data_IF_928875016942
#
_entry.id   IF_928875016942
#
_cell.length_a   1.000
_cell.length_b   1.000
_cell.length_c   1.000
_cell.angle_alpha   90.00
_cell.angle_beta   90.00
_cell.angle_gamma   90.00
#
_symmetry.space_group_name_H-M   'P 1'
#
loop_
_entity.id
_entity.type
_entity.pdbx_description
1 polymer ?
#
# COMPACT_ATOMS: atom_id res chain seq x y z
N UNK A 1 26.19 1.43 -18.81
CA UNK A 1 25.18 0.30 -19.97
C UNK A 1 24.72 -0.68 -19.04
N UNK A 2 25.59 -1.25 -17.93
CA UNK A 2 24.32 -2.05 -17.18
C UNK A 2 23.25 -2.17 -16.14
N UNK A 3 23.03 -0.54 -15.92
CA UNK A 3 21.49 -0.36 -15.39
C UNK A 3 20.73 -0.15 -16.62
N UNK A 4 20.74 0.30 -17.80
CA UNK A 4 19.73 -0.01 -18.69
C UNK A 4 19.43 -1.26 -19.60
N UNK A 5 20.16 -2.03 -19.61
CA UNK A 5 19.95 -3.66 -19.95
C UNK A 5 19.33 -4.22 -19.22
N UNK A 6 19.48 -4.32 -17.18
CA UNK A 6 18.70 -4.55 -16.18
C UNK A 6 17.11 -3.87 -16.31
N UNK A 7 16.73 -2.81 -16.87
CA UNK A 7 15.83 -2.13 -16.99
C UNK A 7 14.56 -2.71 -17.58
N UNK A 8 15.71 -3.00 -19.18
CA UNK A 8 14.81 -3.45 -20.43
C UNK A 8 14.29 -4.89 -20.09
N UNK A 9 15.62 -5.82 -19.75
CA UNK A 9 14.90 -7.39 -19.00
C UNK A 9 13.85 -7.30 -17.82
N UNK A 10 13.81 -6.30 -16.74
CA UNK A 10 13.44 -6.10 -16.25
C UNK A 10 11.59 -5.21 -16.45
N UNK A 11 11.72 -4.64 -17.84
CA UNK A 11 10.19 -4.34 -18.41
C UNK A 11 10.08 -5.56 -19.15
N UNK A 12 10.87 -6.55 -20.36
CA UNK A 12 10.49 -7.47 -20.70
C UNK A 12 10.06 -8.76 -20.00
N UNK A 13 10.75 -8.60 -18.65
CA UNK A 13 9.82 -9.96 -17.94
C UNK A 13 8.85 -9.56 -17.05
N UNK A 14 8.44 -7.87 -16.84
CA UNK A 14 7.03 -7.50 -16.22
C UNK A 14 5.96 -7.49 -17.34
N UNK A 15 6.35 -7.28 -18.20
CA UNK A 15 5.27 -7.09 -19.50
C UNK A 15 4.88 -8.83 -19.76
N UNK A 16 6.16 -9.69 -19.70
CA UNK A 16 5.56 -11.25 -20.28
C UNK A 16 4.61 -11.77 -19.04
N UNK A 17 4.86 -11.23 -17.65
CA UNK A 17 4.48 -11.74 -16.48
C UNK A 17 2.80 -11.06 -16.31
N UNK A 18 2.91 -9.80 -16.58
CA UNK A 18 1.15 -9.13 -16.67
C UNK A 18 0.71 -9.94 -18.05
N UNK A 19 1.06 -10.41 -19.05
CA UNK A 19 0.36 -10.77 -20.40
C UNK A 19 0.08 -12.46 -19.67
N UNK A 20 1.13 -12.96 -18.83
CA UNK A 20 0.83 -14.45 -17.83
C UNK A 20 -0.26 -14.47 -17.43
N UNK A 21 -0.60 -13.39 -16.20
CA UNK A 21 -0.92 -12.97 -15.44
C UNK A 21 -3.04 -12.74 -15.98
N UNK A 22 -2.98 -11.99 -17.08
CA UNK A 22 -4.00 -11.63 -17.86
C UNK A 22 -4.42 -12.76 -18.36
N UNK A 23 -3.28 -13.83 -19.10
CA UNK A 23 -3.80 -15.12 -20.09
C UNK A 23 -4.51 -16.21 -18.76
N UNK A 24 -4.27 -15.92 -17.55
CA UNK A 24 -4.02 -17.09 -16.56
C UNK A 24 -5.86 -16.70 -15.61
N UNK A 25 -5.91 -16.06 -16.16
CA UNK A 25 -7.73 -15.62 -15.90
C UNK A 25 -7.94 -15.28 -14.48
N UNK A 26 -7.00 -14.23 -13.83
CA UNK A 26 -7.31 -13.48 -12.76
C UNK A 26 -8.52 -12.22 -13.00
N UNK A 27 -9.86 -13.14 -13.55
CA UNK A 27 -11.17 -12.06 -13.35
C UNK A 27 -10.83 -11.13 -12.23
N UNK A 28 -10.73 -9.93 -12.30
CA UNK A 28 -10.36 -8.45 -11.62
C UNK A 28 -9.17 -7.76 -11.37
N UNK A 29 -7.76 -8.13 -12.63
CA UNK A 29 -6.52 -7.80 -12.23
C UNK A 29 -6.62 -7.33 -14.02
N UNK A 30 -6.94 -5.68 -14.00
CA UNK A 30 -6.81 -4.72 -15.09
C UNK A 30 -5.17 -3.74 -15.17
N UNK A 31 -4.76 -3.93 -15.79
CA UNK A 31 -3.48 -3.02 -15.69
C UNK A 31 -3.24 -2.65 -17.33
N UNK A 32 -2.42 -1.68 -17.36
CA UNK A 32 -1.76 -1.17 -18.39
C UNK A 32 -0.29 -1.78 -18.65
N UNK A 33 -0.12 -2.09 -19.85
CA UNK A 33 1.09 -2.97 -20.01
C UNK A 33 1.97 -2.09 -19.99
N UNK A 34 2.74 -0.69 -19.10
CA UNK A 34 3.39 -0.32 -19.54
C UNK A 34 3.84 -0.29 -17.65
N UNK A 35 4.45 -1.31 -17.29
CA UNK A 35 5.16 -1.25 -15.87
C UNK A 35 6.15 -1.72 -15.51
N UNK A 36 7.29 -0.97 -14.52
CA UNK A 36 8.26 -1.45 -13.97
C UNK A 36 8.21 -2.02 -12.54
N UNK A 37 7.99 -3.38 -12.98
CA UNK A 37 7.87 -4.11 -11.70
C UNK A 37 9.42 -4.92 -11.29
N UNK A 38 9.40 -4.94 -10.02
CA UNK A 38 10.50 -6.09 -9.54
C UNK A 38 9.97 -7.54 -9.72
N UNK A 39 11.27 -8.46 -9.56
CA UNK A 39 11.09 -9.61 -10.30
C UNK A 39 10.22 -10.28 -8.57
N UNK A 40 10.16 -9.74 -7.57
CA UNK A 40 10.09 -10.37 -6.48
C UNK A 40 8.59 -9.19 -5.73
N UNK A 41 7.92 -8.79 -6.87
CA UNK A 41 6.79 -7.95 -6.27
C UNK A 41 5.90 -9.19 -6.39
N UNK A 42 4.56 -9.15 -5.32
CA UNK A 42 4.15 -9.98 -5.22
C UNK A 42 2.38 -9.13 -5.48
N UNK A 43 1.55 -9.69 -6.74
CA UNK A 43 0.38 -9.59 -7.38
C UNK A 43 -0.74 -10.62 -6.92
N UNK A 44 -1.52 -10.61 -5.72
CA UNK A 44 -2.62 -11.18 -5.69
C UNK A 44 -4.04 -10.43 -6.08
N UNK A 45 -5.06 -11.38 -6.56
CA UNK A 45 -6.27 -11.36 -6.21
C UNK A 45 -7.23 -12.34 -6.08
N UNK A 46 -7.59 -12.62 -4.79
CA UNK A 46 -8.51 -13.54 -4.25
C UNK A 46 -9.93 -13.20 -4.19
N UNK A 47 -10.77 -14.14 -4.08
CA UNK A 47 -12.65 -14.27 -3.89
C UNK A 47 -12.84 -13.08 -5.34
N UNK A 48 -13.72 -12.22 -5.26
CA UNK A 48 -14.41 -10.98 -6.12
C UNK A 48 -13.59 -9.73 -6.00
N UNK A 49 -11.98 -9.88 -5.55
CA UNK A 49 -10.96 -8.52 -5.34
C UNK A 49 -11.11 -8.24 -6.89
N UNK A 50 -10.43 -7.00 -6.82
CA UNK A 50 -10.39 -5.79 -8.16
C UNK A 50 -8.81 -5.44 -7.84
N UNK A 51 -7.89 -5.35 -9.00
CA UNK A 51 -6.94 -4.72 -8.84
C UNK A 51 -6.56 -3.88 -10.39
N UNK A 52 -6.56 -2.22 -10.22
CA UNK A 52 -6.75 -1.62 -11.40
C UNK A 52 -5.56 -0.53 -10.91
N UNK A 53 -4.80 -0.70 -12.46
CA UNK A 53 -3.54 -0.36 -12.19
C UNK A 53 -3.41 0.60 -13.49
N UNK A 54 -2.83 1.96 -13.19
CA UNK A 54 -2.54 2.76 -14.72
C UNK A 54 -1.25 2.57 -15.00
N UNK A 55 -0.81 3.67 -15.94
CA UNK A 55 0.89 3.32 -16.12
C UNK A 55 1.52 3.82 -15.51
N UNK A 56 2.73 2.91 -15.59
CA UNK A 56 4.11 3.41 -15.33
C UNK A 56 4.10 3.61 -13.69
N UNK A 57 3.68 2.48 -13.03
CA UNK A 57 4.05 2.17 -11.66
C UNK A 57 5.15 0.94 -11.35
N UNK A 58 5.77 2.04 -10.57
CA UNK A 58 7.63 1.38 -10.39
C UNK A 58 7.31 0.97 -9.00
N UNK A 59 7.82 -0.62 -8.50
CA UNK A 59 8.11 -1.05 -7.50
C UNK A 59 9.67 -1.55 -7.56
N UNK A 60 10.18 -1.35 -6.13
CA UNK A 60 11.06 -2.11 -5.45
C UNK A 60 10.79 -3.84 -5.14
N UNK A 61 11.76 -4.20 -4.47
CA UNK A 61 12.01 -5.62 -4.00
C UNK A 61 10.84 -5.87 -2.69
N UNK A 62 10.34 -6.60 -2.98
CA UNK A 62 9.00 -7.38 -1.71
C UNK A 62 7.43 -6.42 -1.62
N UNK A 63 7.76 -5.61 -2.91
CA UNK A 63 6.01 -4.95 -2.62
C UNK A 63 5.20 -6.57 -2.93
N UNK A 64 4.13 -5.78 -1.99
CA UNK A 64 3.05 -6.43 -1.91
C UNK A 64 1.73 -5.99 -2.42
N UNK A 65 1.23 -6.23 -3.55
CA UNK A 65 -0.52 -5.61 -3.73
C UNK A 65 -1.66 -6.87 -3.83
N UNK A 66 -2.46 -6.73 -2.66
CA UNK A 66 -3.45 -7.58 -2.51
C UNK A 66 -4.84 -6.93 -2.99
N UNK A 67 -6.01 -7.58 -3.55
CA UNK A 67 -7.11 -7.55 -3.70
C UNK A 67 -8.07 -8.77 -3.06
N UNK A 68 -7.80 -8.89 -1.92
CA UNK A 68 -9.11 -10.11 -1.26
C UNK A 68 -10.41 -9.45 -1.12
N UNK A 69 -11.51 -9.77 -1.91
CA UNK A 69 -12.30 -9.81 -1.94
C UNK A 69 -12.91 -7.70 -2.58
N UNK A 70 -11.78 -7.36 -1.98
CA UNK A 70 -11.84 -5.58 -2.21
C UNK A 70 -11.58 -5.31 -3.62
N UNK A 71 -11.23 -4.15 -3.27
CA UNK A 71 -10.72 -2.94 -4.46
C UNK A 71 -9.53 -2.54 -4.49
N UNK A 72 -8.58 -2.24 -4.80
CA UNK A 72 -7.21 -1.82 -5.10
C UNK A 72 -7.02 -0.86 -6.56
N UNK A 73 -6.86 0.56 -6.55
CA UNK A 73 -6.66 1.34 -7.59
C UNK A 73 -5.63 2.16 -7.47
N UNK A 74 -4.84 1.84 -8.35
CA UNK A 74 -3.21 2.71 -7.95
C UNK A 74 -3.58 3.69 -9.47
N UNK A 75 -3.40 4.95 -9.34
CA UNK A 75 -2.94 5.66 -10.62
C UNK A 75 -1.79 5.66 -11.13
N UNK A 76 -1.61 7.15 -12.14
CA UNK A 76 -0.16 6.60 -12.85
C UNK A 76 1.10 7.53 -12.75
N UNK A 77 1.93 6.74 -12.62
CA UNK A 77 3.47 7.39 -11.80
C UNK A 77 3.83 7.18 -10.61
N UNK A 78 2.51 6.15 -10.10
CA UNK A 78 3.64 5.90 -8.71
C UNK A 78 4.67 4.83 -8.54
N UNK A 79 5.15 4.93 -7.14
CA UNK A 79 6.60 4.46 -6.80
C UNK A 79 6.04 4.04 -5.22
N UNK A 80 6.90 2.88 -5.69
CA UNK A 80 6.71 2.06 -4.41
C UNK A 80 8.10 1.30 -3.29
N UNK A 81 8.64 1.58 -2.94
CA UNK A 81 10.42 1.33 -2.40
C UNK A 81 9.98 0.03 -1.90
N UNK A 82 11.03 -0.77 -1.49
CA UNK A 82 11.15 -1.95 -0.92
C UNK A 82 10.29 -2.35 0.42
N UNK A 83 9.94 -3.15 0.15
CA UNK A 83 9.02 -3.96 1.41
C UNK A 83 7.36 -3.17 1.50
N UNK A 84 7.12 -2.14 1.07
CA UNK A 84 5.87 -1.48 0.64
C UNK A 84 4.53 -2.95 0.45
N UNK A 85 3.14 -2.28 1.24
CA UNK A 85 1.96 -3.45 0.96
C UNK A 85 1.26 -2.67 1.09
N UNK A 86 0.21 -2.99 0.00
CA UNK A 86 -1.36 -2.50 0.23
C UNK A 86 -2.50 -3.71 -0.17
N UNK A 87 -3.14 -3.90 0.91
CA UNK A 87 -3.89 -5.05 1.14
C UNK A 87 -5.41 -4.93 1.43
N UNK A 88 -6.38 -4.60 -0.09
CA UNK A 88 -7.53 -4.17 -0.15
C UNK A 88 -8.94 -4.95 0.18
N UNK A 89 -9.41 -5.14 1.47
CA UNK A 89 -10.81 -6.00 1.72
C UNK A 89 -12.12 -5.30 1.56
N UNK A 90 -11.92 -4.00 0.82
CA UNK A 90 -12.89 -2.71 1.01
C UNK A 90 -12.46 -2.21 -0.60
N UNK A 91 -11.81 -1.05 -0.12
CA UNK A 91 -11.25 -0.31 -1.00
C UNK A 91 -10.24 0.77 -0.67
N UNK A 92 -9.02 0.73 -1.62
CA UNK A 92 -7.79 1.27 -0.99
C UNK A 92 -7.78 1.91 -2.56
N UNK A 93 -8.06 3.29 -2.46
CA UNK A 93 -7.42 4.28 -3.78
C UNK A 93 -6.63 5.10 -3.61
N UNK A 94 -5.29 4.97 -4.57
CA UNK A 94 -4.34 6.03 -4.82
C UNK A 94 -4.24 6.90 -5.84
N UNK A 95 -4.22 7.98 -5.51
CA UNK A 95 -4.33 8.85 -6.86
C UNK A 95 -2.78 8.57 -7.43
N UNK A 96 -2.63 9.47 -8.48
CA UNK A 96 -1.32 10.06 -9.44
C UNK A 96 -0.17 10.49 -8.48
N UNK A 97 1.21 9.70 -9.21
CA UNK A 97 2.62 10.29 -8.86
C UNK A 97 3.04 9.91 -7.07
N UNK A 98 1.99 9.20 -6.69
CA UNK A 98 2.76 8.96 -4.79
C UNK A 98 3.74 8.47 -4.97
N UNK A 99 4.53 8.89 -4.03
CA UNK A 99 5.77 7.98 -3.79
C UNK A 99 5.37 7.35 -2.39
N UNK A 100 5.48 6.10 -2.14
CA UNK A 100 5.81 5.31 -1.02
C UNK A 100 7.74 4.94 -0.42
N UNK A 101 7.71 5.56 0.32
CA UNK A 101 9.51 4.98 1.26
C UNK A 101 9.41 3.83 1.32
N UNK A 102 10.67 2.88 2.17
CA UNK A 102 10.40 1.91 2.62
C UNK A 102 9.45 1.13 3.23
N UNK A 103 8.96 -0.23 3.23
CA UNK A 103 8.22 -0.35 4.89
C UNK A 103 6.79 0.31 4.75
N UNK A 104 6.13 1.02 3.96
CA UNK A 104 4.86 1.61 4.09
C UNK A 104 3.79 0.37 3.78
N UNK A 105 2.91 0.46 5.00
CA UNK A 105 1.81 -0.50 5.11
C UNK A 105 0.63 0.05 4.90
N UNK A 106 -0.68 -0.38 3.89
CA UNK A 106 -1.83 0.10 3.76
C UNK A 106 -2.67 -1.05 4.13
N UNK A 107 -3.87 -0.87 4.75
CA UNK A 107 -4.97 -1.48 5.44
C UNK A 107 -6.12 -0.85 5.26
N UNK A 108 -7.33 -1.50 4.60
CA UNK A 108 -8.60 -0.77 4.76
C UNK A 108 -9.41 -1.93 6.07
N UNK A 109 -8.83 -2.55 6.48
CA UNK A 109 -9.32 -3.49 7.56
C UNK A 109 -8.63 -3.70 8.66
N UNK A 110 -9.49 -4.10 9.74
CA UNK A 110 -9.15 -4.50 11.14
C UNK A 110 -10.02 -5.70 11.41
N UNK A 111 -9.26 -6.84 12.34
CA UNK A 111 -10.27 -7.47 12.74
C UNK A 111 -11.17 -7.18 13.35
N UNK A 112 -12.23 -7.75 13.41
CA UNK A 112 -13.85 -6.94 13.99
C UNK A 112 -13.79 -7.63 15.58
N UNK A 113 -12.68 -6.90 16.41
CA UNK A 113 -12.99 -7.23 17.96
C UNK A 113 -14.16 -7.58 18.55
N UNK A 114 -15.70 -6.80 17.99
CA UNK A 114 -16.77 -7.08 18.52
C UNK A 114 -17.78 -7.81 17.98
N UNK A 115 -17.35 -8.60 17.46
CA UNK A 115 -18.47 -9.20 16.51
C UNK A 115 -18.35 -11.21 16.85
N UNK A 116 -17.35 -11.55 17.64
CA UNK A 116 -16.95 -13.36 17.86
C UNK A 116 -16.08 -13.23 18.83
N UNK A 117 -16.02 -14.26 20.02
CA UNK A 117 -15.70 -14.59 21.24
C UNK A 117 -14.12 -14.88 20.92
N UNK A 118 -13.39 -14.99 19.05
CA UNK A 118 -12.13 -15.68 18.63
C UNK A 118 -11.74 -14.42 17.87
N UNK A 119 -10.40 -14.14 17.97
CA UNK A 119 -10.58 -13.37 16.68
C UNK A 119 -10.38 -13.99 15.26
N UNK A 120 -10.05 -15.34 15.31
CA UNK A 120 -10.05 -16.16 14.20
C UNK A 120 -11.46 -16.18 12.95
N UNK A 121 -12.60 -16.11 13.93
CA UNK A 121 -14.07 -16.21 13.58
C UNK A 121 -14.74 -14.59 13.44
N UNK A 122 -13.90 -13.81 13.87
CA UNK A 122 -13.98 -12.16 14.16
C UNK A 122 -14.47 -11.95 12.64
N UNK A 123 -14.09 -12.08 11.41
CA UNK A 123 -14.28 -11.74 10.56
C UNK A 123 -13.43 -10.27 10.59
N UNK A 124 -13.70 -9.38 9.75
CA UNK A 124 -12.92 -7.91 9.20
C UNK A 124 -13.86 -6.40 9.45
N UNK A 125 -13.62 -5.89 10.22
CA UNK A 125 -14.29 -4.26 9.81
C UNK A 125 -13.53 -3.67 8.96
N UNK A 126 -14.32 -3.26 7.81
CA UNK A 126 -13.32 -2.67 6.75
C UNK A 126 -13.94 -1.41 6.99
N UNK A 127 -13.29 -0.28 6.46
CA UNK A 127 -13.64 1.18 5.60
C UNK A 127 -12.32 1.81 4.76
N UNK A 128 -13.01 2.34 3.59
CA UNK A 128 -12.31 2.43 2.45
C UNK A 128 -10.28 3.86 2.79
N UNK A 129 -9.49 3.32 2.10
CA UNK A 129 -8.57 4.35 2.10
C UNK A 129 -8.32 5.12 0.65
N UNK A 130 -8.07 6.45 1.20
CA UNK A 130 -7.93 7.04 -0.34
C UNK A 130 -6.64 7.90 0.08
N UNK A 131 -5.57 7.87 -0.73
CA UNK A 131 -4.35 8.66 -0.83
C UNK A 131 -4.18 9.62 -1.82
N UNK A 132 -4.30 10.97 -1.88
CA UNK A 132 -4.27 11.73 -2.99
C UNK A 132 -2.78 11.51 -4.13
N UNK A 133 -3.41 12.95 -5.06
CA UNK A 133 -2.30 12.75 -5.93
C UNK A 133 -0.67 13.58 -5.41
N UNK A 134 0.23 13.23 -5.67
CA UNK A 134 1.71 13.73 -5.45
C UNK A 134 2.14 14.08 -3.86
N UNK A 135 1.29 12.67 -3.43
CA UNK A 135 1.96 12.76 -1.79
C UNK A 135 3.44 11.42 -2.09
N UNK A 136 4.07 12.29 -0.84
CA UNK A 136 5.06 11.41 -0.03
C UNK A 136 4.52 10.75 0.94
N UNK A 137 4.99 9.39 1.72
CA UNK A 137 4.67 8.67 2.47
C UNK A 137 6.05 8.32 3.39
N UNK A 138 6.49 8.68 4.54
CA UNK A 138 7.70 7.84 4.61
C UNK A 138 8.12 7.19 5.42
N UNK A 139 9.15 6.55 5.28
CA UNK A 139 9.35 5.36 5.45
C UNK A 139 8.68 4.37 6.86
N UNK A 140 8.49 2.75 6.97
CA UNK A 140 7.74 2.42 8.21
C UNK A 140 6.59 2.99 8.31
N UNK A 141 5.46 3.89 7.77
CA UNK A 141 4.55 4.35 7.86
C UNK A 141 3.51 3.26 8.00
N UNK A 142 1.97 3.15 8.40
CA UNK A 142 1.08 2.28 8.60
C UNK A 142 0.20 3.30 8.44
N UNK A 143 -0.84 2.90 7.72
CA UNK A 143 -1.72 3.44 6.48
C UNK A 143 -3.23 3.06 7.44
N UNK A 144 -3.92 3.39 8.28
CA UNK A 144 -5.23 2.76 8.57
C UNK A 144 -6.77 2.71 8.02
N UNK A 145 -7.05 1.66 8.05
CA UNK A 145 -8.95 1.47 7.78
C UNK A 145 -9.23 3.16 7.76
N UNK A 146 -9.78 3.82 6.63
CA UNK A 146 -10.73 4.89 6.96
C UNK A 146 -9.89 6.12 6.73
N UNK A 147 -8.55 5.75 6.89
CA UNK A 147 -7.57 7.01 6.13
C UNK A 147 -7.77 7.53 4.71
N UNK A 148 -8.12 9.23 4.73
CA UNK A 148 -8.01 10.14 3.78
C UNK A 148 -6.95 11.07 3.46
N UNK A 149 -5.98 10.56 2.70
CA UNK A 149 -4.66 11.95 3.08
C UNK A 149 -5.06 12.97 1.64
N UNK A 150 -4.96 14.08 1.90
CA UNK A 150 -5.39 14.67 0.43
C UNK A 150 -4.21 14.78 -0.59
N UNK A 151 -4.25 15.72 -1.24
CA UNK A 151 -3.34 15.89 -2.84
C UNK A 151 -2.00 16.54 -1.66
N UNK A 152 -0.83 16.27 -2.49
CA UNK A 152 0.25 17.12 -2.21
C UNK A 152 0.72 17.34 -0.31
N UNK A 153 0.42 16.05 -0.33
CA UNK A 153 1.14 15.52 1.27
C UNK A 153 2.03 15.05 1.61
N UNK A 154 2.84 15.34 2.76
CA UNK A 154 4.28 14.72 3.36
C UNK A 154 3.82 14.09 4.62
N UNK A 155 4.52 12.86 4.56
CA UNK A 155 3.83 12.34 5.82
C UNK A 155 5.39 11.53 5.88
N UNK A 156 5.71 12.22 7.52
CA UNK A 156 6.98 12.19 8.31
C UNK A 156 7.10 10.20 8.51
N UNK A 157 8.08 9.76 8.34
CA UNK A 157 8.54 8.28 8.45
C UNK A 157 8.34 7.76 9.90
N UNK A 158 7.33 7.08 10.08
CA UNK A 158 7.65 5.82 11.47
C UNK A 158 5.49 6.52 12.11
N UNK A 159 5.25 7.03 10.54
CA UNK A 159 3.80 7.53 11.47
C UNK A 159 2.84 6.34 11.71
N UNK A 160 2.21 5.87 12.10
CA UNK A 160 0.71 5.50 12.17
C UNK A 160 -0.70 5.76 12.10
N UNK A 161 -1.49 6.20 10.65
CA UNK A 161 -2.10 7.44 10.38
C UNK A 161 -3.51 6.32 10.53
N UNK A 162 -4.13 7.16 10.98
CA UNK A 162 -5.87 6.87 10.60
C UNK A 162 -6.64 8.69 11.13
N UNK A 163 -7.22 8.99 10.21
CA UNK A 163 -8.15 10.47 9.66
C UNK A 163 -8.09 10.42 9.08
N UNK A 164 -8.52 11.98 8.51
CA UNK A 164 -8.52 12.87 7.28
C UNK A 164 -7.19 13.76 7.25
N UNK A 165 -6.80 13.65 6.72
CA UNK A 165 -5.09 14.54 6.43
C UNK A 165 -6.24 15.68 5.31
N UNK A 166 -5.96 17.42 4.85
CA UNK A 166 -6.53 17.91 4.40
C UNK A 166 -4.80 18.40 3.41
N UNK A 167 -5.48 18.69 1.86
CA UNK A 167 -4.36 18.19 1.17
C UNK A 167 -3.12 19.65 1.28
N UNK A 168 -1.98 19.44 0.89
CA UNK A 168 -0.68 20.12 0.99
C UNK A 168 -0.46 20.21 2.36
N UNK A 169 -0.76 19.21 3.21
CA UNK A 169 -0.13 19.31 4.66
C UNK A 169 1.13 18.31 4.80
N UNK A 170 1.74 18.84 6.14
CA UNK A 170 2.78 17.97 6.50
C UNK A 170 2.40 17.59 7.69
N UNK A 171 2.74 15.66 7.88
CA UNK A 171 2.00 15.30 8.97
C UNK A 171 3.25 14.29 9.37
N UNK A 172 3.13 14.94 10.74
CA UNK A 172 4.36 14.16 11.80
C UNK A 172 3.73 13.80 13.04
N UNK A 173 4.05 12.43 13.38
CA UNK A 173 3.66 11.96 14.71
C UNK A 173 4.48 12.47 15.69
N UNK A 174 4.34 13.27 17.31
CA UNK A 174 5.49 13.66 18.33
C UNK A 174 5.19 11.86 18.66
N UNK A 175 6.96 11.57 18.68
CA UNK A 175 6.83 10.50 19.97
C UNK A 175 7.16 11.37 21.18
N UNK A 176 7.14 9.99 22.21
CA UNK A 176 7.26 11.21 23.70
C UNK A 176 7.60 9.92 24.12
N UNK A 177 8.89 9.88 24.72
CA UNK A 177 10.07 8.68 25.10
C UNK A 177 9.61 8.80 27.11
N UNK A 178 8.79 8.15 27.99
CA UNK A 178 9.24 8.05 28.97
C UNK A 178 9.80 7.39 29.60
N UNK A 179 11.05 7.35 30.43
CA UNK A 179 11.99 6.71 31.34
C UNK A 179 11.86 6.68 32.44
N UNK A 180 11.55 5.39 33.35
CA UNK A 180 11.06 5.44 34.53
C UNK A 180 12.49 3.97 35.39
N UNK A 181 12.81 4.84 36.29
CA UNK A 181 13.78 3.78 37.41
C UNK A 181 13.41 2.70 37.92
N UNK A 182 13.21 1.71 37.58
CA UNK A 182 12.85 0.30 37.61
C UNK A 182 13.16 0.09 38.97
N UNK A 183 12.07 0.50 40.09
CA UNK A 183 11.65 -0.39 41.02
C UNK A 183 11.06 0.95 41.97
N UNK A 184 10.88 2.08 41.30
CA UNK A 184 9.94 3.06 41.81
C UNK A 184 8.79 3.57 41.12
N UNK A 185 7.94 2.92 40.63
CA UNK A 185 6.61 3.34 40.51
C UNK A 185 6.17 3.79 41.61
N UNK A 186 5.60 5.02 42.12
CA UNK A 186 4.77 5.29 42.95
C UNK A 186 3.85 5.52 42.39
N UNK A 187 2.23 5.05 42.60
CA UNK A 187 1.23 4.88 41.65
C UNK A 187 0.13 6.10 42.29
#
# INVERSE_FOLDING_TARGET
>A
MKKRISLYVRSVLTFLRIVITKIFNIKGFHSAFIQDFSITTKISVTERGKILLKKHIHTKRNVILCAEGGTLEIGEGCFFNNGCMAVAKERITIGNRAAFGPNVLIYDHDHDISSAESIHDSGYKTSPVVIGDDVWIGANTVILRGTVIGRDCVVGAGSVLKGVYPAGSVIVQKRTENIYEKGRVSG
#
